data_IF_904315566221
#
_entry.id   IF_904315566221
#
_cell.length_a   1.000
_cell.length_b   1.000
_cell.length_c   1.000
_cell.angle_alpha   90.00
_cell.angle_beta   90.00
_cell.angle_gamma   90.00
#
_symmetry.space_group_name_H-M   'P 1'
#
loop_
_entity.id
_entity.type
_entity.pdbx_description
1 polymer ?
#
# COMPACT_ATOMS: atom_id res chain seq x y z
N UNK A 1 0.86 -8.10 -19.34
CA UNK A 1 0.67 -8.96 -20.05
C UNK A 1 0.85 -8.75 -21.48
N UNK A 2 1.83 -9.81 -22.35
CA UNK A 2 1.34 -8.92 -24.07
C UNK A 2 0.36 -9.63 -24.92
N UNK A 3 -0.27 -9.10 -25.02
CA UNK A 3 -1.66 -8.78 -25.73
C UNK A 3 -3.05 -9.51 -25.12
N UNK A 4 -2.87 -9.19 -24.11
CA UNK A 4 -4.43 -9.29 -22.86
C UNK A 4 -5.27 -8.17 -22.15
N UNK A 5 -6.05 -7.94 -22.05
CA UNK A 5 -6.71 -6.87 -21.03
C UNK A 5 -6.37 -7.24 -19.93
N UNK A 6 -5.93 -5.98 -18.80
CA UNK A 6 -5.41 -6.36 -17.71
C UNK A 6 -6.40 -6.39 -16.47
N UNK A 7 -6.09 -7.02 -15.50
CA UNK A 7 -7.35 -7.17 -14.42
C UNK A 7 -7.23 -6.57 -13.19
N UNK A 8 -7.76 -5.18 -12.87
CA UNK A 8 -7.51 -4.46 -11.90
C UNK A 8 -8.01 -5.11 -10.58
N UNK A 9 -7.49 -4.73 -9.46
CA UNK A 9 -7.80 -5.22 -8.16
C UNK A 9 -7.58 -4.06 -7.63
N UNK A 10 -8.55 -3.59 -6.92
CA UNK A 10 -9.14 -2.79 -5.25
C UNK A 10 -8.72 -3.04 -3.98
N UNK A 11 -7.85 -2.66 -3.69
CA UNK A 11 -7.88 -3.07 -1.93
C UNK A 11 -8.14 -1.92 -1.10
N UNK A 12 -9.34 -1.95 -0.42
CA UNK A 12 -8.98 -0.72 0.23
C UNK A 12 -9.14 -0.86 2.06
N UNK A 13 -8.53 -0.06 2.75
CA UNK A 13 -8.36 -0.74 4.43
C UNK A 13 -9.43 0.67 5.28
N UNK A 14 -10.36 0.01 5.95
CA UNK A 14 -10.91 1.20 6.55
C UNK A 14 -9.68 1.41 8.14
N UNK A 15 -9.99 2.38 8.58
CA UNK A 15 -9.21 2.82 9.51
C UNK A 15 -7.38 2.75 10.10
N UNK A 16 -6.82 2.41 8.57
CA UNK A 16 -5.61 2.38 8.65
C UNK A 16 -4.92 4.03 8.24
N UNK A 17 -4.36 3.67 8.86
CA UNK A 17 -3.14 4.74 9.36
C UNK A 17 -1.89 4.97 8.60
N UNK A 18 -1.50 5.66 8.09
CA UNK A 18 -0.01 5.35 7.28
C UNK A 18 0.73 4.88 7.90
N UNK A 19 0.96 4.94 9.52
CA UNK A 19 1.87 4.44 9.84
C UNK A 19 1.98 3.20 10.45
N UNK A 20 0.74 2.21 10.13
CA UNK A 20 0.06 1.17 10.02
C UNK A 20 0.74 0.44 9.47
N UNK A 21 1.05 0.27 8.55
CA UNK A 21 2.06 0.11 7.18
C UNK A 21 3.41 0.08 7.73
N UNK A 22 4.37 -1.22 7.77
CA UNK A 22 5.58 -1.00 7.69
C UNK A 22 6.57 -0.49 6.64
N UNK A 23 6.20 -0.40 5.61
CA UNK A 23 6.44 0.26 4.26
C UNK A 23 6.87 2.02 4.87
N UNK A 24 5.76 2.75 4.99
CA UNK A 24 6.03 3.87 5.53
C UNK A 24 6.31 3.71 6.76
N UNK A 25 6.12 3.11 7.71
CA UNK A 25 7.19 3.22 8.96
C UNK A 25 8.75 2.57 9.62
N UNK A 26 8.75 2.10 8.42
CA UNK A 26 10.15 0.75 8.13
C UNK A 26 10.65 0.57 9.82
N UNK A 27 9.49 -0.63 9.83
CA UNK A 27 9.71 -0.98 11.16
C UNK A 27 9.57 -0.25 12.26
N UNK A 28 9.62 1.26 12.56
CA UNK A 28 9.36 1.75 13.75
C UNK A 28 8.05 1.04 14.81
N UNK A 29 7.09 0.87 14.25
CA UNK A 29 6.05 0.35 14.97
C UNK A 29 6.46 -0.82 15.70
N UNK A 30 7.46 -1.70 15.28
CA UNK A 30 7.70 -2.75 15.94
C UNK A 30 7.62 -4.40 15.36
N UNK A 31 6.41 -4.22 14.22
CA UNK A 31 5.62 -5.03 13.57
C UNK A 31 5.91 -4.92 12.11
N UNK A 32 5.89 -5.95 11.38
CA UNK A 32 5.80 -5.91 9.91
C UNK A 32 4.47 -6.67 8.96
N UNK A 33 4.48 -5.75 8.05
CA UNK A 33 2.99 -6.45 7.41
C UNK A 33 3.68 -6.57 5.72
N UNK A 34 4.67 -8.07 5.79
CA UNK A 34 5.59 -8.42 4.64
C UNK A 34 5.02 -8.86 3.29
N UNK A 35 3.38 -9.09 3.32
CA UNK A 35 2.73 -9.22 2.26
C UNK A 35 2.46 -7.50 1.01
N UNK A 36 2.35 -6.45 1.93
CA UNK A 36 1.93 -5.04 1.77
C UNK A 36 2.94 -4.22 1.61
N UNK A 37 4.43 -4.69 2.32
CA UNK A 37 5.84 -4.27 1.98
C UNK A 37 6.56 -4.75 0.66
N UNK A 38 5.87 -5.95 0.85
CA UNK A 38 6.77 -6.95 -1.20
C UNK A 38 5.51 -6.02 -1.79
N UNK A 39 4.26 -5.74 -2.18
CA UNK A 39 4.00 -4.73 -3.12
C UNK A 39 4.16 -3.37 -3.17
N UNK A 40 4.38 -2.94 -1.97
CA UNK A 40 5.40 -1.52 -1.99
C UNK A 40 6.71 -1.52 -2.66
N UNK A 41 7.01 -2.84 -2.72
CA UNK A 41 8.87 -2.92 -3.09
C UNK A 41 9.07 -3.21 -4.65
N UNK A 42 7.83 -4.12 -5.04
CA UNK A 42 7.85 -4.90 -6.50
C UNK A 42 6.99 -3.49 -7.76
N UNK A 43 6.57 -2.52 -6.91
CA UNK A 43 5.49 -1.63 -7.10
C UNK A 43 5.75 -0.11 -7.13
N UNK A 44 5.40 0.47 -6.70
CA UNK A 44 4.95 1.83 -6.28
C UNK A 44 4.77 2.06 -5.10
N UNK A 45 5.70 3.17 -3.93
CA UNK A 45 5.18 4.01 -2.87
C UNK A 45 4.62 5.38 -2.86
N UNK A 46 3.16 5.52 -2.88
CA UNK A 46 2.94 6.95 -2.69
C UNK A 46 3.52 7.80 -1.28
N UNK A 47 4.19 8.62 -1.32
CA UNK A 47 4.61 9.08 0.19
C UNK A 47 3.33 10.35 0.37
N UNK A 48 2.94 10.80 -0.98
CA UNK A 48 1.27 11.94 -0.35
C UNK A 48 0.66 11.44 -1.07
N UNK A 49 -0.77 10.79 -0.62
CA UNK A 49 -2.39 10.85 -0.91
C UNK A 49 -2.73 11.23 0.12
N UNK A 50 -3.64 12.45 -0.85
CA UNK A 50 -4.44 12.84 0.16
C UNK A 50 -6.01 12.35 -0.07
N UNK A 51 -7.12 12.27 0.90
CA UNK A 51 -8.52 11.67 0.86
C UNK A 51 -9.31 12.75 0.34
N UNK A 52 -10.29 12.89 -0.17
CA UNK A 52 -10.99 14.21 -0.12
C UNK A 52 -12.28 13.45 0.46
N UNK A 53 -12.68 14.38 1.73
CA UNK A 53 -14.12 14.06 2.59
C UNK A 53 -15.19 14.79 1.74
N UNK A 54 -16.21 13.69 1.72
CA UNK A 54 -16.89 13.96 0.89
C UNK A 54 -18.39 14.46 2.27
#
# INVERSE_FOLDING_TARGET
>A
MPNGQPNILVIWGDDIGISNLSCYSRGMMGYHTPNIDRIASEGMLFTDSYGEQS
#
